data_IF_671042893987
#
_entry.id   IF_671042893987
#
_cell.length_a   1.000
_cell.length_b   1.000
_cell.length_c   1.000
_cell.angle_alpha   90.00
_cell.angle_beta   90.00
_cell.angle_gamma   90.00
#
_symmetry.space_group_name_H-M   'P 1'
#
loop_
_entity.id
_entity.type
_entity.pdbx_description
1 polymer ?
#
# COMPACT_ATOMS: atom_id res chain seq x y z
N UNK A 1 17.19 -11.28 1.25
CA UNK A 1 16.57 -9.35 1.08
C UNK A 1 15.45 -9.64 1.20
N UNK A 2 15.02 -8.26 2.44
CA UNK A 2 13.86 -8.40 2.41
C UNK A 2 13.08 -6.99 1.96
N UNK A 3 12.37 -7.08 1.61
CA UNK A 3 10.91 -5.63 1.04
C UNK A 3 10.04 -5.56 1.40
N UNK A 4 9.32 -4.43 1.41
CA UNK A 4 7.88 -4.05 2.21
C UNK A 4 7.23 -3.74 1.06
N UNK A 5 5.96 -4.26 1.34
CA UNK A 5 5.13 -4.47 0.32
C UNK A 5 4.11 -3.84 0.89
N UNK A 6 3.43 -2.66 0.09
CA UNK A 6 2.28 -1.80 0.27
C UNK A 6 1.45 -2.11 -0.39
N UNK A 7 -0.10 -3.06 -0.01
CA UNK A 7 -1.04 -2.51 -0.67
C UNK A 7 -2.30 -1.50 -0.35
N UNK A 8 -2.42 -0.73 -1.19
CA UNK A 8 -3.60 0.38 -1.00
C UNK A 8 -4.94 0.06 -2.04
N UNK A 9 -5.85 0.31 -0.84
CA UNK A 9 -7.45 0.20 -1.81
C UNK A 9 -7.87 2.06 -1.29
N UNK A 10 -8.15 1.94 -2.62
CA UNK A 10 -9.36 3.17 -2.95
C UNK A 10 -10.34 3.20 -3.73
N UNK A 11 -11.90 2.87 -3.07
CA UNK A 11 -12.89 2.73 -3.21
C UNK A 11 -12.69 1.12 -4.69
N UNK A 12 -11.94 0.50 -4.08
CA UNK A 12 -12.21 -0.77 -4.66
C UNK A 12 -11.10 -0.90 -5.82
N UNK A 13 -10.25 0.31 -5.82
CA UNK A 13 -9.00 -0.12 -6.62
C UNK A 13 -7.94 -0.43 -6.07
N UNK A 14 -7.27 -1.13 -6.47
CA UNK A 14 -5.90 -1.73 -5.57
C UNK A 14 -4.73 -1.26 -6.29
N UNK A 15 -3.95 -0.73 -5.28
CA UNK A 15 -2.73 0.12 -6.10
C UNK A 15 -1.28 -1.34 -5.10
N UNK A 16 -0.72 -1.70 -5.86
CA UNK A 16 0.35 -2.57 -5.17
C UNK A 16 2.09 -1.77 -5.39
N UNK A 17 2.56 -1.38 -4.90
CA UNK A 17 3.71 -1.31 -4.61
C UNK A 17 4.86 -1.91 -3.73
N UNK A 18 5.92 -2.00 -4.10
CA UNK A 18 7.29 -2.92 -3.12
C UNK A 18 8.27 -1.72 -3.18
N UNK A 19 8.56 -1.37 -1.81
CA UNK A 19 10.19 -0.40 -1.32
C UNK A 19 10.99 -0.82 0.08
N UNK A 20 12.23 -0.11 -0.60
CA UNK A 20 13.16 -0.94 0.73
C UNK A 20 12.78 -1.16 2.55
N UNK A 21 12.19 -0.15 2.77
CA UNK A 21 11.96 -0.26 4.30
C UNK A 21 10.33 -0.09 4.51
N UNK A 22 9.89 0.07 5.96
CA UNK A 22 8.89 0.01 6.20
C UNK A 22 8.70 1.94 6.18
N UNK A 23 9.47 2.59 6.43
CA UNK A 23 9.36 4.13 6.43
C UNK A 23 8.78 4.51 5.24
N UNK A 24 9.56 4.23 4.20
CA UNK A 24 9.62 4.39 2.39
C UNK A 24 7.95 3.94 2.12
N UNK A 25 7.52 2.62 2.39
CA UNK A 25 6.03 2.36 2.81
C UNK A 25 5.09 3.53 3.17
N UNK A 26 4.96 3.64 4.46
CA UNK A 26 4.43 4.72 5.21
C UNK A 26 4.28 5.95 4.76
N UNK A 27 5.36 6.36 4.15
CA UNK A 27 5.34 7.75 3.35
C UNK A 27 4.55 7.33 1.91
N UNK A 28 4.85 6.03 1.19
CA UNK A 28 4.20 5.92 0.03
C UNK A 28 2.59 6.18 -0.09
N UNK A 29 2.20 5.66 1.45
CA UNK A 29 0.98 5.12 1.86
C UNK A 29 0.08 6.68 2.51
N UNK A 30 1.61 7.77 2.95
CA UNK A 30 0.66 9.02 3.37
C UNK A 30 0.66 10.27 1.67
N UNK A 31 1.19 9.92 1.07
CA UNK A 31 1.35 10.11 -0.50
C UNK A 31 -0.09 9.87 -1.06
N UNK A 32 -0.41 8.54 -1.11
CA UNK A 32 -1.55 8.19 -1.47
C UNK A 32 -3.14 8.35 -1.03
N UNK A 33 -2.81 8.39 0.57
CA UNK A 33 -4.08 9.02 1.03
C UNK A 33 -4.32 11.18 0.65
N UNK A 34 -3.31 11.53 0.61
CA UNK A 34 -2.82 13.17 -0.22
C UNK A 34 -3.60 13.09 -1.88
N UNK A 35 -3.40 11.93 -2.15
CA UNK A 35 -3.69 12.00 -3.63
C UNK A 35 -5.21 12.13 -3.78
N UNK A 36 -6.27 10.66 -2.79
CA UNK A 36 -7.64 10.92 -2.85
C UNK A 36 -7.76 11.14 -2.01
N UNK A 37 -7.31 12.26 -1.73
CA UNK A 37 -7.83 13.02 -0.36
C UNK A 37 -9.68 13.83 -0.66
N UNK A 38 -9.05 14.63 -1.44
CA UNK A 38 -9.97 15.70 -2.07
C UNK A 38 -10.98 14.90 -2.93
N UNK A 39 -10.71 13.43 -3.27
CA UNK A 39 -12.01 12.75 -3.74
C UNK A 39 -13.02 12.38 -2.84
N UNK A 40 -12.10 11.14 -1.51
CA UNK A 40 -12.63 10.59 -0.65
C UNK A 40 -13.95 11.45 0.15
N UNK A 41 -13.27 12.70 0.51
CA UNK A 41 -14.43 13.82 1.09
C UNK A 41 -14.77 14.65 0.34
N UNK A 42 -14.80 14.74 -1.23
CA UNK A 42 -15.68 15.77 -1.62
C UNK A 42 -15.28 17.42 -1.71
N UNK A 43 -14.04 17.14 -1.83
CA UNK A 43 -13.31 18.33 -1.83
C UNK A 43 -13.14 19.24 -0.91
N UNK A 44 -13.24 18.46 0.12
CA UNK A 44 -12.44 18.92 1.22
C UNK A 44 -11.20 19.34 1.58
N UNK A 45 -10.56 20.17 2.10
CA UNK A 45 -9.06 20.23 2.20
C UNK A 45 -8.31 19.21 2.94
N UNK A 46 -7.57 18.72 2.46
CA UNK A 46 -6.65 18.30 3.65
C UNK A 46 -6.03 18.94 4.98
N UNK A 47 -6.37 18.50 6.64
CA UNK A 47 -6.66 19.58 7.46
C UNK A 47 -4.55 19.17 8.22
N UNK A 48 -4.08 19.92 7.92
CA UNK A 48 -2.22 20.07 8.40
C UNK A 48 -2.42 20.15 9.49
N UNK A 49 -3.31 20.20 10.58
CA UNK A 49 -3.44 20.06 12.26
C UNK A 49 -3.47 18.65 12.64
N UNK A 50 -3.75 18.16 11.79
CA UNK A 50 -4.35 16.45 12.29
C UNK A 50 -2.77 15.97 11.97
N UNK A 51 -2.59 14.74 12.83
CA UNK A 51 -1.67 13.96 13.01
C UNK A 51 -2.02 12.94 11.40
N UNK A 52 -0.94 12.31 11.46
CA UNK A 52 -0.80 11.15 10.28
C UNK A 52 -1.79 10.38 10.64
N UNK A 53 -1.88 9.58 11.82
CA UNK A 53 -2.62 8.98 12.49
C UNK A 53 -4.21 8.99 11.98
N UNK A 54 -4.45 10.32 12.76
CA UNK A 54 -5.93 10.41 12.34
C UNK A 54 -6.39 10.75 10.72
N UNK A 55 -5.38 11.33 10.35
CA UNK A 55 -5.88 11.38 8.64
C UNK A 55 -5.80 9.88 7.97
N UNK A 56 -4.81 9.05 8.49
CA UNK A 56 -5.57 7.19 8.20
C UNK A 56 -6.27 6.89 8.72
N UNK A 57 -6.97 7.15 10.19
CA UNK A 57 -7.71 6.70 10.13
C UNK A 57 -9.37 7.35 9.72
N UNK A 58 -9.22 8.58 9.30
CA UNK A 58 -10.39 9.12 8.64
C UNK A 58 -10.87 8.22 7.45
N UNK A 59 -9.05 8.36 6.73
CA UNK A 59 -9.33 7.98 5.02
C UNK A 59 -10.04 6.22 4.89
N UNK A 60 -9.27 5.57 5.79
CA UNK A 60 -9.74 4.63 6.02
C UNK A 60 -10.95 3.66 6.92
N UNK A 61 -11.69 4.72 7.66
CA UNK A 61 -13.08 4.38 8.11
C UNK A 61 -14.02 3.69 6.90
N UNK A 62 -13.77 4.48 5.57
CA UNK A 62 -14.78 3.54 4.57
C UNK A 62 -14.49 2.71 3.95
N UNK A 63 -15.01 1.69 4.00
CA UNK A 63 -15.28 0.14 4.09
C UNK A 63 -14.68 -0.12 2.49
N UNK A 64 -14.66 0.91 1.59
CA UNK A 64 -13.88 0.83 0.42
C UNK A 64 -12.83 0.87 0.23
N UNK A 65 -12.13 0.95 1.23
CA UNK A 65 -10.67 2.17 1.37
C UNK A 65 -9.81 0.65 2.07
N UNK A 66 -8.94 0.43 1.86
CA UNK A 66 -7.88 -0.27 3.24
C UNK A 66 -6.56 -0.80 2.32
N UNK A 67 -5.63 -0.90 3.38
CA UNK A 67 -3.50 -1.04 3.23
C UNK A 67 -3.35 -1.97 4.08
N UNK A 68 -2.05 -2.38 3.35
CA UNK A 68 -1.92 -3.58 4.21
C UNK A 68 -0.05 -3.03 4.09
N UNK A 69 0.51 -2.81 5.04
CA UNK A 69 2.00 -2.77 4.81
C UNK A 69 2.43 -4.29 5.56
N UNK A 70 3.34 -5.15 4.96
CA UNK A 70 3.39 -6.46 5.01
C UNK A 70 5.32 -6.68 4.18
N UNK A 71 6.01 -7.04 5.21
CA UNK A 71 7.44 -7.37 4.57
C UNK A 71 7.65 -9.05 4.15
N UNK A 72 8.42 -8.99 3.02
CA UNK A 72 8.45 -9.98 2.25
C UNK A 72 9.96 -10.30 1.95
N UNK A 73 10.27 -11.83 2.07
CA UNK A 73 11.75 -12.15 2.01
C UNK A 73 11.89 -12.71 0.22
N UNK A 74 12.73 -11.57 -0.72
CA UNK A 74 12.99 -11.93 -1.73
C UNK A 74 13.37 -13.38 -2.03
N UNK A 75 14.45 -13.93 -0.97
CA UNK A 75 15.00 -15.00 -1.67
C UNK A 75 13.99 -16.02 -1.76
N UNK A 76 12.58 -16.08 -0.56
CA UNK A 76 11.85 -17.11 -0.52
C UNK A 76 11.13 -16.92 -1.50
N UNK A 77 10.73 -15.48 -2.00
CA UNK A 77 9.70 -15.50 -3.22
C UNK A 77 10.31 -16.14 -4.31
N UNK A 78 11.67 -16.02 -4.82
CA UNK A 78 12.46 -16.44 -5.84
C UNK A 78 12.33 -18.07 -5.82
N UNK A 79 12.34 -18.51 -4.80
CA UNK A 79 12.44 -20.23 -4.52
C UNK A 79 11.02 -20.37 -4.94
N UNK A 80 9.82 -19.61 -4.23
CA UNK A 80 8.68 -20.17 -4.44
C UNK A 80 8.36 -20.00 -5.97
N UNK A 81 8.65 -18.95 -6.77
CA UNK A 81 8.72 -19.00 -8.41
C UNK A 81 8.91 -19.88 -8.98
N UNK A 82 10.11 -19.97 -8.62
CA UNK A 82 10.46 -21.08 -9.45
C UNK A 82 10.35 -22.51 -9.45
N UNK A 83 9.74 -23.09 -8.06
CA UNK A 83 9.22 -24.37 -7.66
C UNK A 83 7.15 -23.86 -8.43
N UNK A 84 7.08 -22.83 -8.29
CA UNK A 84 5.45 -22.40 -9.20
C UNK A 84 5.77 -22.60 -10.66
N UNK A 85 6.64 -22.44 -11.15
CA UNK A 85 7.06 -22.21 -12.81
C UNK A 85 6.50 -23.13 -13.29
N UNK A 86 6.00 -23.29 -14.48
CA UNK A 86 5.84 -24.22 -15.31
C UNK A 86 6.77 -24.69 -16.17
N UNK A 87 7.35 -26.15 -16.07
CA UNK A 87 8.54 -26.18 -16.85
C UNK A 87 8.29 -25.88 -18.14
N UNK A 88 9.56 -25.47 -18.85
CA UNK A 88 9.89 -25.29 -20.14
C UNK A 88 9.45 -26.93 -20.94
N UNK A 89 8.57 -26.75 -21.78
CA UNK A 89 8.20 -27.63 -22.77
C UNK A 89 9.49 -27.61 -23.87
N UNK A 90 9.96 -28.47 -23.96
CA UNK A 90 11.23 -28.80 -24.64
C UNK A 90 11.82 -28.32 -24.53
#
# INVERSE_FOLDING_TARGET
MTVTVLVATFRGTQSITIHESQTEAETALMSFVELHWAEQFEGESEEFSRSEDERLQRFFADDRNAYVIAEADLSQLEEHIDAARPTPRG
#
